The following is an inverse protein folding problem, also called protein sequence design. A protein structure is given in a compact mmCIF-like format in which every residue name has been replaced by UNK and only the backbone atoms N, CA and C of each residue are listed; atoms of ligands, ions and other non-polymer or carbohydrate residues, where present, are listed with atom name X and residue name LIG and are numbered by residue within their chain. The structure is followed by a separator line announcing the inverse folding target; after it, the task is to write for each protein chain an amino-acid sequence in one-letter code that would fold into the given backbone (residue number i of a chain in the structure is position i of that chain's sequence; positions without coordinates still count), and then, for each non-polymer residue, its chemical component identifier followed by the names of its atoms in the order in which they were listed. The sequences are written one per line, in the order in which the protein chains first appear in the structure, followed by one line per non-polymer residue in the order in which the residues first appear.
data_IF_573762310745
#
_entry.id   IF_573762310745
#
_cell.length_a   1.000
_cell.length_b   1.000
_cell.length_c   1.000
_cell.angle_alpha   90.00
_cell.angle_beta   90.00
_cell.angle_gamma   90.00
#
_symmetry.space_group_name_H-M   'P 1'
#
loop_
_entity.id
_entity.type
_entity.pdbx_description
1 polymer ?
#
# COMPACT_ATOMS: atom_id res chain seq x y z
N UNK A 1 17.81 24.44 -6.29
CA UNK A 1 17.60 23.96 -5.69
C UNK A 1 17.11 23.35 -5.99
N UNK A 2 16.82 22.81 -6.43
CA UNK A 2 16.59 21.95 -5.87
C UNK A 2 16.35 21.20 -5.02
N UNK A 3 16.96 21.78 -4.56
CA UNK A 3 16.85 20.83 -2.78
C UNK A 3 15.95 21.09 -2.56
N UNK A 4 14.77 22.10 -2.57
CA UNK A 4 13.80 22.48 -2.30
C UNK A 4 12.90 21.16 -2.27
N UNK A 5 12.73 20.19 -3.37
CA UNK A 5 12.48 18.93 -3.52
C UNK A 5 12.01 18.51 -2.43
N UNK A 6 13.92 17.75 -2.69
CA UNK A 6 14.00 17.27 -1.25
C UNK A 6 14.29 17.71 -0.05
N UNK A 7 13.76 18.53 0.44
CA UNK A 7 13.43 19.21 1.46
C UNK A 7 12.08 19.12 2.16
N UNK A 8 11.34 18.86 1.03
CA UNK A 8 9.95 19.14 1.28
C UNK A 8 9.63 17.47 1.66
N UNK A 9 8.59 17.67 2.77
CA UNK A 9 8.50 15.83 3.35
C UNK A 9 7.80 14.83 2.69
N UNK A 10 7.98 13.79 2.19
CA UNK A 10 7.33 12.53 1.69
C UNK A 10 6.10 12.66 1.94
N UNK A 11 4.92 12.28 1.31
CA UNK A 11 3.39 12.40 1.72
C UNK A 11 3.52 10.65 1.73
N UNK A 12 2.68 10.42 3.40
CA UNK A 12 2.71 9.21 3.74
C UNK A 12 1.83 8.35 2.46
N UNK A 13 2.37 7.57 2.15
CA UNK A 13 1.49 6.25 1.33
C UNK A 13 0.50 5.57 2.33
N UNK A 14 -0.16 5.44 1.61
CA UNK A 14 -1.20 3.93 2.65
C UNK A 14 -1.46 2.90 1.48
N UNK A 15 -1.28 1.77 1.90
CA UNK A 15 -1.04 0.80 1.10
C UNK A 15 -1.87 -0.72 2.13
N UNK A 16 -2.90 -0.92 1.06
CA UNK A 16 -3.27 -2.61 1.81
C UNK A 16 -3.71 -3.39 0.92
N UNK A 17 -3.19 -4.71 1.16
CA UNK A 17 -2.21 -5.40 0.80
C UNK A 17 -2.75 -6.91 1.56
N UNK A 18 -1.67 -8.04 1.24
CA UNK A 18 -1.87 -8.95 1.59
C UNK A 18 -2.80 -9.74 1.06
N UNK A 19 -3.29 -9.41 -0.11
CA UNK A 19 -4.07 -10.73 -1.10
C UNK A 19 -2.91 -11.33 -1.68
N UNK A 20 -1.75 -11.40 -1.69
CA UNK A 20 -0.34 -12.01 -1.62
C UNK A 20 0.19 -11.78 -1.28
N UNK A 21 0.65 -11.65 0.37
CA UNK A 21 1.76 -11.14 0.87
C UNK A 21 3.07 -11.23 0.61
N UNK A 22 3.25 -12.38 -0.11
CA UNK A 22 4.69 -12.27 -0.98
C UNK A 22 4.85 -10.76 -2.07
N UNK A 23 3.74 -10.68 -2.73
CA UNK A 23 3.90 -9.37 -3.46
C UNK A 23 3.48 -7.99 -2.84
N UNK A 24 3.59 -8.27 -1.48
CA UNK A 24 3.62 -7.02 -0.71
C UNK A 24 4.30 -6.66 -0.71
N UNK A 25 5.27 -7.66 -0.01
CA UNK A 25 6.44 -7.52 0.59
C UNK A 25 7.76 -7.01 -0.84
N UNK A 26 7.41 -7.37 -2.22
CA UNK A 26 7.67 -6.79 -3.24
C UNK A 26 7.69 -5.47 -3.20
N UNK A 27 6.31 -5.10 -3.51
CA UNK A 27 6.13 -3.37 -3.52
C UNK A 27 6.57 -2.97 -2.45
N UNK A 28 6.77 -3.42 -0.98
CA UNK A 28 7.64 -2.89 0.02
C UNK A 28 9.15 -2.51 -0.78
N UNK A 29 9.51 -3.33 -0.88
CA UNK A 29 10.90 -3.52 -1.51
C UNK A 29 11.19 -2.26 -2.51
N UNK A 30 10.50 -2.06 -3.80
CA UNK A 30 10.80 -1.71 -4.49
C UNK A 30 10.42 -0.48 -4.34
N UNK A 31 9.14 0.05 -3.79
CA UNK A 31 8.95 1.38 -3.28
C UNK A 31 10.18 1.98 -2.69
N UNK A 32 10.83 1.45 -1.50
CA UNK A 32 11.63 1.42 -0.73
C UNK A 32 13.24 2.28 -1.43
N UNK A 33 12.77 1.23 -2.84
CA UNK A 33 14.12 1.45 -3.64
C UNK A 33 14.13 2.63 -4.42
N UNK A 34 13.09 2.90 -4.60
CA UNK A 34 12.80 4.23 -5.57
C UNK A 34 12.81 5.38 -4.93
N UNK A 35 12.38 5.17 -3.55
CA UNK A 35 12.55 6.15 -2.91
C UNK A 35 14.30 6.80 -2.34
N UNK A 36 14.82 5.95 -2.37
CA UNK A 36 16.55 5.73 -1.48
C UNK A 36 16.88 6.15 -3.38
N UNK A 37 16.27 5.88 -4.61
CA UNK A 37 17.19 6.33 -5.57
C UNK A 37 16.54 7.57 -6.39
N UNK A 38 15.45 8.18 -5.79
CA UNK A 38 15.07 9.71 -6.02
C UNK A 38 15.52 10.79 -4.95
N UNK A 39 15.59 9.93 -3.61
CA UNK A 39 15.82 11.25 -2.71
C UNK A 39 17.15 11.21 -2.35
N UNK A 40 17.75 9.81 -2.27
CA UNK A 40 19.42 9.46 -1.86
C UNK A 40 19.31 9.26 -0.54
N UNK A 41 20.53 9.17 0.10
CA UNK A 41 21.45 9.08 1.34
C UNK A 41 20.31 7.90 2.20
N UNK A 42 20.08 8.45 3.24
CA UNK A 42 18.84 7.33 4.25
C UNK A 42 17.67 7.30 3.98
N UNK A 43 17.19 8.25 3.12
CA UNK A 43 15.87 7.80 2.58
C UNK A 43 15.27 7.01 2.29
N UNK A 44 13.90 6.30 3.03
CA UNK A 44 13.69 5.15 2.97
C UNK A 44 12.08 5.43 2.72
N UNK A 45 11.01 5.13 2.03
CA UNK A 45 9.82 5.20 1.98
C UNK A 45 9.02 5.73 2.99
N UNK A 46 8.02 6.99 3.29
CA UNK A 46 7.28 7.11 4.22
C UNK A 46 5.87 6.21 3.95
N UNK A 47 5.35 5.12 4.78
CA UNK A 47 4.45 4.02 4.21
C UNK A 47 4.07 3.68 5.50
N UNK A 48 2.45 3.48 5.48
CA UNK A 48 1.50 2.55 6.04
C UNK A 48 1.17 1.66 5.74
N UNK A 49 1.25 0.49 6.05
CA UNK A 49 0.86 -1.37 5.12
C UNK A 49 -0.11 -1.33 6.26
N UNK A 50 -1.46 -2.04 5.33
CA UNK A 50 -1.98 -2.71 6.25
C UNK A 50 -2.65 -4.19 5.75
N UNK A 51 -1.68 -5.10 5.70
CA UNK A 51 -1.60 -6.56 5.23
C UNK A 51 -2.61 -7.27 5.54
N UNK A 52 -3.85 -7.59 4.69
CA UNK A 52 -4.83 -8.03 5.31
C UNK A 52 -4.89 -9.87 5.39
N UNK A 53 -5.52 -10.47 6.47
CA UNK A 53 -5.23 -11.70 6.13
C UNK A 53 -5.77 -12.69 5.15
N UNK A 54 -5.63 -13.24 4.31
CA UNK A 54 -6.21 -13.21 2.83
C UNK A 54 -7.52 -14.31 3.16
N UNK A 55 -7.34 -15.53 4.21
CA UNK A 55 -7.77 -16.39 3.87
C UNK A 55 -9.83 -15.67 3.63
N UNK A 56 -10.41 -14.93 4.42
CA UNK A 56 -11.73 -14.65 3.94
C UNK A 56 -11.45 -14.22 2.84
N UNK A 57 -10.99 -13.17 2.08
CA UNK A 57 -10.47 -12.53 0.73
C UNK A 57 -10.69 -13.31 -0.36
N UNK A 58 -9.87 -14.79 0.39
CA UNK A 58 -9.47 -15.66 -1.03
C UNK A 58 -11.03 -16.37 -1.15
N UNK A 59 -11.80 -16.54 -0.09
CA UNK A 59 -12.90 -16.93 -0.22
C UNK A 59 -14.20 -16.78 -1.26
N UNK A 60 -14.06 -15.12 -0.60
CA UNK A 60 -14.94 -14.50 -1.41
C UNK A 60 -14.61 -14.16 -2.93
N UNK A 61 -13.21 -14.43 -3.36
CA UNK A 61 -13.02 -14.31 -4.50
C UNK A 61 -12.80 -15.77 -4.94
N UNK A 62 -12.97 -16.74 -4.88
CA UNK A 62 -13.08 -18.02 -5.17
C UNK A 62 -14.62 -18.18 -5.62
N UNK A 63 -15.75 -17.46 -4.61
CA UNK A 63 -17.47 -17.45 -4.96
C UNK A 63 -17.22 -16.72 -5.68
N UNK A 64 -16.57 -15.37 -6.07
CA UNK A 64 -17.10 -14.27 -7.39
C UNK A 64 -17.73 -13.03 -6.63
N UNK A 65 -17.59 -13.12 -5.60
CA UNK A 65 -18.22 -12.08 -4.73
C UNK A 65 -17.07 -10.92 -4.64
N UNK A 66 -17.05 -10.32 -5.45
CA UNK A 66 -16.52 -9.26 -6.15
C UNK A 66 -16.91 -8.02 -5.43
N UNK A 67 -18.20 -7.92 -5.44
CA UNK A 67 -18.56 -6.59 -4.68
C UNK A 67 -18.23 -6.56 -3.66
N UNK A 68 -18.28 -7.71 -2.35
CA UNK A 68 -18.56 -7.60 -0.94
C UNK A 68 -16.54 -7.65 -0.80
N UNK A 69 -15.97 -7.89 -1.56
CA UNK A 69 -14.40 -7.60 -1.18
C UNK A 69 -14.53 -6.46 -1.36
N UNK A 70 -14.79 -5.76 -2.81
CA UNK A 70 -14.63 -4.22 -2.63
C UNK A 70 -14.59 -3.39 -1.35
N UNK A 71 -15.74 -4.02 -0.80
CA UNK A 71 -16.36 -3.18 0.23
C UNK A 71 -15.80 -3.40 1.31
N UNK A 72 -14.96 -4.78 1.44
CA UNK A 72 -14.22 -4.96 2.88
C UNK A 72 -12.88 -4.03 2.35
N UNK A 73 -12.42 -4.20 1.68
CA UNK A 73 -10.81 -3.24 1.18
C UNK A 73 -11.64 -2.01 1.30
N UNK A 74 -12.14 -1.32 1.20
CA UNK A 74 -13.00 -0.10 0.96
C UNK A 74 -12.73 0.27 2.54
N UNK A 75 -13.52 -0.72 3.13
CA UNK A 75 -13.51 -0.36 4.71
C UNK A 75 -12.39 -0.43 5.33
N UNK A 76 -11.75 -1.91 5.31
CA UNK A 76 -10.22 -1.82 5.92
C UNK A 76 -9.68 -0.23 5.30
N UNK A 77 -9.24 0.24 4.39
CA UNK A 77 -8.51 1.62 4.31
C UNK A 77 -9.30 2.65 5.42
N UNK A 78 -10.49 2.60 5.06
CA UNK A 78 -10.77 4.28 5.94
C UNK A 78 -10.91 3.72 7.13
N UNK A 79 -10.86 2.18 7.86
CA UNK A 79 -10.40 2.08 9.31
C UNK A 79 -9.05 2.43 9.94
N UNK A 80 -8.41 1.68 9.39
CA UNK A 80 -7.04 2.18 9.43
C UNK A 80 -5.87 3.40 8.84
N UNK A 81 -6.47 3.79 7.95
CA UNK A 81 -6.33 5.25 7.48
C UNK A 81 -6.59 6.39 8.14
N UNK A 82 -7.76 6.14 8.09
CA UNK A 82 -8.88 6.83 8.53
C UNK A 82 -8.68 8.32 7.90
N UNK A 83 -8.62 9.23 8.24
CA UNK A 83 -8.72 11.03 7.33
C UNK A 83 -7.16 11.80 7.26
N UNK A 84 -6.37 10.86 7.45
CA UNK A 84 -4.63 10.80 7.75
C UNK A 84 -4.52 11.45 6.21
N UNK A 85 -3.47 12.85 6.10
CA UNK A 85 -3.47 13.33 4.85
C UNK A 85 -2.57 12.22 4.15
N UNK A 86 -2.87 11.26 3.76
CA UNK A 86 -1.46 10.50 2.79
C UNK A 86 -2.17 11.19 1.44
N UNK A 87 -0.58 11.26 0.45
CA UNK A 87 -0.61 11.80 -0.66
C UNK A 87 -1.26 10.67 -1.52
N UNK A 88 -1.29 9.10 -1.31
CA UNK A 88 -2.05 8.28 -2.07
C UNK A 88 -2.91 6.92 -1.20
N UNK A 89 -3.90 6.62 -1.57
CA UNK A 89 -4.09 5.44 -0.85
C UNK A 89 -4.25 4.30 -2.03
N UNK A 90 -3.18 3.11 -2.35
CA UNK A 90 -2.97 1.83 -2.94
C UNK A 90 -4.02 0.98 -2.78
N UNK A 91 -4.04 0.30 -3.44
CA UNK A 91 -4.47 -1.17 -2.88
C UNK A 91 -4.06 -2.12 -4.10
N UNK A 92 -3.25 -3.43 -3.71
CA UNK A 92 -2.62 -4.03 -4.35
C UNK A 92 -3.79 -5.41 -4.49
N UNK A 93 -4.04 -6.19 -5.63
CA UNK A 93 -4.65 -7.39 -5.28
C UNK A 93 -3.41 -8.21 -5.41
N UNK A 94 -2.33 -8.26 -6.23
CA UNK A 94 -0.82 -8.88 -6.13
C UNK A 94 -1.23 -10.67 -6.27
N UNK A 95 -2.08 -10.65 -6.30
CA UNK A 95 -2.04 -12.12 -6.12
C UNK A 95 -2.27 -12.73 -8.04
N UNK A 96 -2.42 -12.04 -8.62
CA UNK A 96 -2.12 -12.34 -9.97
C UNK A 96 -0.63 -12.76 -9.94
N UNK A 97 -0.22 -12.46 -9.79
CA UNK A 97 1.36 -12.90 -10.65
C UNK A 97 1.67 -14.17 -10.85
#
# INVERSE_FOLDING_TARGET
MKSNDKARPQRTLGIIGGMSWESTESYYRLINEGIKTELGGLHSADLLIHSLDFAPIGELQAKGEWAQMGTILASSGKRRFGDRPFGKVTRFTGGRT
#
